data_IF_575829015241
#
_entry.id   IF_575829015241
#
_cell.length_a   1.000
_cell.length_b   1.000
_cell.length_c   1.000
_cell.angle_alpha   90.00
_cell.angle_beta   90.00
_cell.angle_gamma   90.00
#
_symmetry.space_group_name_H-M   'P 1'
#
loop_
_entity.id
_entity.type
_entity.pdbx_description
1 polymer ?
#
# COMPACT_ATOMS: atom_id res chain seq x y z
N UNK A 1 84.33 12.46 -22.62
CA UNK A 1 83.11 13.32 -23.88
C UNK A 1 82.18 12.02 -24.55
N UNK A 2 81.47 11.99 -24.87
CA UNK A 2 80.46 11.20 -25.48
C UNK A 2 80.04 9.75 -24.95
N UNK A 3 78.82 9.28 -25.14
CA UNK A 3 77.39 9.58 -24.70
C UNK A 3 77.02 8.37 -24.87
N UNK A 4 75.86 8.17 -23.52
CA UNK A 4 75.57 7.15 -23.15
C UNK A 4 74.40 7.47 -23.67
N UNK A 5 73.48 6.44 -24.06
CA UNK A 5 71.52 5.95 -23.97
C UNK A 5 72.01 4.90 -24.64
N UNK A 6 71.85 3.60 -23.98
CA UNK A 6 71.11 2.20 -24.30
C UNK A 6 69.46 2.17 -23.95
N UNK A 7 68.52 2.40 -24.85
CA UNK A 7 67.29 1.22 -24.57
C UNK A 7 67.16 0.27 -25.56
N UNK A 8 67.26 -1.08 -24.74
CA UNK A 8 66.37 -2.48 -25.08
C UNK A 8 65.87 -2.68 -23.68
N UNK A 9 64.75 -2.73 -23.96
CA UNK A 9 63.60 -3.95 -23.02
C UNK A 9 63.32 -4.67 -23.73
N UNK A 10 63.58 -5.74 -23.38
CA UNK A 10 62.62 -7.38 -24.14
C UNK A 10 61.69 -7.33 -22.52
N UNK A 11 60.84 -7.40 -22.63
CA UNK A 11 59.63 -7.96 -21.73
C UNK A 11 58.68 -9.25 -22.62
N UNK A 12 59.14 -10.34 -22.17
CA UNK A 12 58.59 -11.87 -22.68
C UNK A 12 57.00 -11.78 -22.22
N UNK A 13 56.07 -12.61 -22.64
CA UNK A 13 54.70 -13.25 -22.12
C UNK A 13 54.70 -13.43 -20.97
N UNK A 14 54.13 -13.82 -19.78
CA UNK A 14 53.88 -14.64 -18.92
C UNK A 14 51.73 -14.79 -19.10
N UNK A 15 51.35 -15.40 -19.49
CA UNK A 15 49.71 -15.69 -19.73
C UNK A 15 48.97 -16.18 -17.87
N UNK A 16 48.45 -15.31 -17.25
CA UNK A 16 47.60 -16.19 -16.46
C UNK A 16 45.83 -15.40 -16.84
N UNK A 17 45.19 -16.96 -17.19
CA UNK A 17 43.97 -16.61 -16.54
C UNK A 17 43.55 -16.11 -15.48
N UNK A 18 42.58 -15.31 -14.95
CA UNK A 18 41.89 -15.47 -13.76
C UNK A 18 40.23 -15.03 -14.19
N UNK A 19 39.27 -15.86 -14.03
CA UNK A 19 38.05 -15.51 -13.94
C UNK A 19 38.15 -14.64 -12.51
N UNK A 20 37.16 -13.76 -12.54
CA UNK A 20 36.38 -12.90 -11.91
C UNK A 20 34.91 -12.62 -11.98
N UNK A 21 34.12 -13.30 -11.65
CA UNK A 21 32.88 -12.93 -11.03
C UNK A 21 33.12 -11.80 -10.57
N UNK A 22 32.19 -10.66 -11.21
CA UNK A 22 32.03 -9.38 -10.26
C UNK A 22 30.26 -9.04 -11.83
N UNK A 23 29.60 -9.49 -11.10
CA UNK A 23 28.26 -8.92 -11.03
C UNK A 23 27.68 -7.35 -11.83
N UNK A 24 27.16 -7.65 -12.72
CA UNK A 24 26.42 -6.76 -13.13
C UNK A 24 25.66 -5.66 -12.24
N UNK A 25 25.48 -4.49 -12.24
CA UNK A 25 24.67 -3.48 -11.72
C UNK A 25 23.63 -3.53 -12.37
N UNK A 26 22.54 -4.68 -11.78
CA UNK A 26 21.50 -4.53 -12.16
C UNK A 26 20.63 -2.96 -11.32
N UNK A 27 20.40 -2.63 -11.88
CA UNK A 27 19.46 -1.13 -11.28
C UNK A 27 18.19 -1.75 -10.96
N UNK A 28 18.07 -1.97 -9.78
CA UNK A 28 16.90 -2.67 -8.70
C UNK A 28 15.78 -0.81 -8.87
N UNK A 29 15.05 -1.74 -10.00
CA UNK A 29 13.82 -0.39 -10.24
C UNK A 29 13.07 -0.85 -8.85
N UNK A 30 13.39 -0.04 -7.47
CA UNK A 30 12.67 -0.19 -6.86
C UNK A 30 11.07 -0.05 -7.13
N UNK A 31 10.49 -1.53 -7.01
CA UNK A 31 8.72 -1.76 -7.09
C UNK A 31 8.30 -0.71 -5.98
N UNK A 32 7.75 -0.06 -6.70
CA UNK A 32 6.63 0.93 -5.45
C UNK A 32 5.46 -0.32 -5.19
N UNK A 33 5.33 -0.13 -3.76
CA UNK A 33 4.58 -1.45 -3.10
C UNK A 33 3.33 -0.80 -3.85
N UNK A 34 2.28 -1.27 -3.63
CA UNK A 34 0.73 -1.31 -4.51
C UNK A 34 0.09 0.05 -3.33
N UNK A 35 -0.44 0.65 -3.85
CA UNK A 35 -1.12 1.91 -2.78
C UNK A 35 -1.72 1.53 -1.54
N UNK A 36 -1.94 -0.08 -1.94
CA UNK A 36 -3.18 -0.38 -1.07
C UNK A 36 -2.30 -1.65 0.05
N UNK A 37 -0.64 -1.64 0.01
CA UNK A 37 0.25 -2.63 0.69
C UNK A 37 -0.33 -3.10 1.85
N UNK A 38 -0.86 -1.93 2.77
CA UNK A 38 -0.40 -1.93 4.05
C UNK A 38 -2.01 -2.84 4.70
N UNK A 39 -2.98 -2.67 3.64
CA UNK A 39 -4.21 -3.30 4.14
C UNK A 39 -3.95 -4.98 3.51
N UNK A 40 -3.34 -4.74 2.65
CA UNK A 40 -2.66 -6.16 2.31
C UNK A 40 -2.14 -7.00 3.47
N UNK A 41 -1.26 -6.48 3.65
CA UNK A 41 -0.30 -7.03 5.24
C UNK A 41 -1.09 -7.11 6.29
N UNK A 42 -2.02 -6.30 6.29
CA UNK A 42 -2.92 -6.52 7.30
C UNK A 42 -3.63 -7.86 7.26
N UNK A 43 -4.47 -8.14 6.15
CA UNK A 43 -5.61 -8.71 5.94
C UNK A 43 -4.51 -10.43 5.64
N UNK A 44 -3.67 -10.42 5.07
CA UNK A 44 -2.42 -11.17 5.32
C UNK A 44 -2.17 -11.93 6.91
N UNK A 45 -1.65 -10.67 7.60
CA UNK A 45 -1.42 -11.10 9.20
C UNK A 45 -3.03 -12.37 9.79
N UNK A 46 -4.16 -11.85 9.53
CA UNK A 46 -5.08 -12.11 10.00
C UNK A 46 -5.41 -11.87 11.59
N UNK A 47 -4.92 -10.54 11.54
CA UNK A 47 -5.30 -10.01 12.87
C UNK A 47 -5.59 -8.37 12.73
N UNK A 48 -6.19 -8.15 14.02
CA UNK A 48 -6.78 -6.56 14.00
C UNK A 48 -5.10 -5.58 14.29
N UNK A 49 -5.34 -4.82 12.96
CA UNK A 49 -4.75 -3.65 12.78
C UNK A 49 -5.16 -2.47 13.06
N UNK A 50 -4.73 -1.52 14.14
CA UNK A 50 -5.52 -0.66 15.00
C UNK A 50 -5.70 0.62 14.13
N UNK A 51 -4.79 0.80 12.76
CA UNK A 51 -4.97 1.75 12.18
C UNK A 51 -4.33 1.23 10.81
N UNK A 52 -4.95 1.45 9.26
CA UNK A 52 -3.88 0.97 8.29
C UNK A 52 -4.53 2.38 6.91
N UNK A 53 -4.27 2.27 5.99
CA UNK A 53 -4.36 3.27 5.20
C UNK A 53 -4.12 2.51 4.26
N UNK A 54 -4.54 3.00 2.62
CA UNK A 54 -4.87 2.17 2.13
C UNK A 54 -5.28 3.37 0.31
N UNK A 55 -4.83 3.08 -1.13
CA UNK A 55 -5.29 4.13 -2.08
C UNK A 55 -5.87 2.95 -3.06
N UNK A 56 -6.47 3.90 -4.23
CA UNK A 56 -6.64 3.17 -5.57
C UNK A 56 -7.77 1.81 -5.21
N UNK A 57 -8.40 1.47 -4.53
CA UNK A 57 -9.29 0.47 -3.99
C UNK A 57 -10.48 0.85 -4.86
N UNK A 58 -10.78 -0.48 -5.47
CA UNK A 58 -11.70 -0.08 -6.77
C UNK A 58 -13.40 -0.43 -6.23
N UNK A 59 -14.41 0.10 -5.60
CA UNK A 59 -15.86 -0.46 -5.48
C UNK A 59 -16.10 -1.31 -6.56
N UNK A 60 -16.12 -2.27 -5.77
CA UNK A 60 -16.93 -3.40 -6.56
C UNK A 60 -18.53 -4.04 -6.74
N UNK A 61 -18.89 -3.24 -5.32
CA UNK A 61 -20.08 -3.74 -4.64
C UNK A 61 -20.63 -2.45 -3.38
N UNK A 62 -21.87 -1.94 -3.88
CA UNK A 62 -22.68 -1.22 -2.70
C UNK A 62 -23.41 -2.07 -2.04
N UNK A 63 -23.41 -2.20 -0.72
CA UNK A 63 -24.37 -3.16 -0.08
C UNK A 63 -25.54 -2.07 0.51
N UNK A 64 -26.68 -2.47 1.30
CA UNK A 64 -27.49 -1.70 1.58
C UNK A 64 -27.11 -1.61 3.12
N UNK A 65 -27.37 -0.51 3.07
CA UNK A 65 -26.91 0.88 4.43
C UNK A 65 -27.62 -0.47 5.97
N UNK A 66 -26.28 -0.25 6.95
CA UNK A 66 -27.25 -1.21 8.14
C UNK A 66 -27.64 0.06 8.89
N UNK A 67 -28.74 -0.14 9.40
CA UNK A 67 -29.56 0.45 10.25
C UNK A 67 -29.84 -0.01 11.79
N UNK A 68 -29.43 -0.89 11.95
CA UNK A 68 -29.72 -1.76 13.69
C UNK A 68 -28.44 -0.78 14.28
N UNK A 69 -28.77 0.00 15.30
CA UNK A 69 -28.07 0.51 15.63
C UNK A 69 -27.58 1.45 15.76
N UNK A 70 -26.09 2.10 15.71
CA UNK A 70 -25.27 3.06 14.88
C UNK A 70 -25.44 2.24 13.27
N UNK A 71 -25.85 4.01 12.64
CA UNK A 71 -25.89 3.78 11.39
C UNK A 71 -24.98 3.23 10.86
N UNK A 72 -24.50 2.45 9.20
CA UNK A 72 -23.35 2.06 8.80
C UNK A 72 -23.96 2.41 7.13
N UNK A 73 -23.26 2.99 6.41
CA UNK A 73 -23.04 2.68 4.77
C UNK A 73 -21.99 1.22 5.13
N UNK A 74 -21.75 0.57 3.48
CA UNK A 74 -20.91 -0.32 3.30
C UNK A 74 -21.01 -0.86 2.21
N UNK A 75 -19.64 -0.72 1.39
CA UNK A 75 -19.60 -0.95 0.51
C UNK A 75 -18.10 -2.13 0.04
N UNK A 76 -17.96 -3.19 -0.83
CA UNK A 76 -17.09 -3.79 -0.56
C UNK A 76 -15.93 -3.34 -2.00
N UNK A 77 -14.63 -3.08 -1.73
CA UNK A 77 -13.64 -3.08 -2.38
C UNK A 77 -12.69 -3.75 -2.79
N UNK A 78 -12.29 -3.69 -4.37
CA UNK A 78 -10.78 -5.19 -4.51
C UNK A 78 -9.62 -4.08 -4.30
N UNK A 79 -8.85 -5.31 -4.09
CA UNK A 79 -7.87 -5.00 -3.20
C UNK A 79 -6.17 -5.03 -4.50
N UNK A 80 -5.35 -4.85 -4.61
CA UNK A 80 -4.31 -4.98 -5.72
C UNK A 80 -3.64 -6.51 -5.77
N UNK A 81 -4.06 -7.31 -4.87
CA UNK A 81 -3.82 -8.77 -4.30
C UNK A 81 -5.16 -9.69 -5.17
N UNK A 82 -6.31 -8.90 -5.65
CA UNK A 82 -7.46 -9.20 -6.14
C UNK A 82 -8.52 -10.12 -5.21
N UNK A 83 -7.86 -9.99 -3.82
CA UNK A 83 -8.95 -9.88 -2.70
C UNK A 83 -9.92 -9.05 -2.41
N UNK A 84 -11.35 -9.11 -2.12
CA UNK A 84 -11.83 -8.03 -1.46
C UNK A 84 -12.10 -7.98 -0.03
N UNK A 85 -12.60 -6.69 -0.01
CA UNK A 85 -12.19 -6.16 1.68
C UNK A 85 -13.70 -5.36 1.99
N UNK A 86 -14.74 -5.66 3.07
CA UNK A 86 -15.91 -4.90 3.01
C UNK A 86 -15.24 -3.31 3.70
N UNK A 87 -15.91 -2.10 3.33
CA UNK A 87 -15.77 -0.95 3.93
C UNK A 87 -17.19 -0.87 5.08
N UNK A 88 -16.96 -0.47 6.26
CA UNK A 88 -17.78 -0.32 7.20
C UNK A 88 -17.72 1.83 7.35
N UNK A 89 -18.72 2.45 7.34
CA UNK A 89 -18.57 3.70 7.61
C UNK A 89 -19.42 3.91 8.53
N UNK A 90 -19.70 4.82 9.45
CA UNK A 90 -20.31 5.51 10.53
C UNK A 90 -21.40 6.58 9.70
N UNK A 91 -22.69 6.33 9.33
CA UNK A 91 -23.25 7.35 8.79
C UNK A 91 -24.30 8.29 9.42
N UNK A 92 -24.04 7.87 10.69
CA UNK A 92 -24.80 8.66 11.81
C UNK A 92 -23.66 9.74 12.00
N UNK A 93 -22.76 9.95 12.63
CA UNK A 93 -21.57 10.51 12.91
C UNK A 93 -20.72 11.54 12.00
N UNK A 94 -21.26 10.75 10.26
CA UNK A 94 -20.34 11.81 9.34
C UNK A 94 -21.52 11.69 7.73
N UNK A 95 -21.58 12.61 6.84
CA UNK A 95 -22.12 12.99 5.88
C UNK A 95 -21.62 11.64 5.01
N UNK A 96 -23.12 11.33 4.08
CA UNK A 96 -23.14 9.80 3.22
C UNK A 96 -21.63 9.72 2.59
N UNK A 97 -20.98 9.16 2.32
CA UNK A 97 -19.66 8.71 1.09
C UNK A 97 -20.87 8.62 -0.37
N UNK A 98 -20.59 9.21 -1.56
CA UNK A 98 -21.27 9.12 -2.70
C UNK A 98 -20.56 7.61 -3.59
N UNK A 99 -20.42 7.38 -3.00
CA UNK A 99 -19.91 5.97 -3.32
C UNK A 99 -20.79 4.81 -4.22
N UNK A 100 -20.01 4.70 -5.23
CA UNK A 100 -20.76 3.63 -6.88
C UNK A 100 -19.78 2.68 -7.42
N UNK A 101 -20.45 1.56 -7.98
CA UNK A 101 -19.84 0.99 -8.42
C UNK A 101 -18.42 0.92 -9.35
N UNK A 102 -17.44 1.10 -9.52
CA UNK A 102 -16.50 1.48 -10.52
C UNK A 102 -15.64 2.75 -9.84
N UNK A 103 -15.96 3.14 -8.79
CA UNK A 103 -14.80 4.40 -7.85
C UNK A 103 -13.67 3.93 -7.47
N UNK A 104 -12.84 4.72 -7.24
CA UNK A 104 -11.42 4.67 -6.80
C UNK A 104 -11.65 5.00 -5.10
N UNK A 105 -11.22 4.50 -4.31
CA UNK A 105 -11.28 5.35 -2.92
C UNK A 105 -10.29 5.35 -2.25
N UNK A 106 -9.61 5.92 -1.55
CA UNK A 106 -8.75 5.73 -0.25
C UNK A 106 -9.24 6.00 1.11
N UNK A 107 -8.69 4.84 1.81
CA UNK A 107 -9.69 4.93 3.01
C UNK A 107 -8.39 4.96 4.25
N UNK A 108 -8.97 5.41 5.41
CA UNK A 108 -7.59 5.07 6.50
C UNK A 108 -9.04 4.36 7.45
N UNK A 109 -8.18 3.81 8.64
CA UNK A 109 -8.83 3.10 9.82
C UNK A 109 -8.46 1.99 9.99
N UNK A 110 -8.92 1.43 11.03
CA UNK A 110 -8.98 -0.21 11.49
C UNK A 110 -9.40 -0.94 10.66
N UNK A 111 -8.46 -1.75 10.42
CA UNK A 111 -8.32 -3.53 10.30
C UNK A 111 -8.83 -4.28 11.09
N UNK A 112 -9.99 -4.96 10.93
CA UNK A 112 -10.53 -6.20 11.10
C UNK A 112 -10.38 -7.69 10.31
N UNK A 113 -9.61 -8.81 11.11
CA UNK A 113 -9.95 -10.35 10.25
C UNK A 113 -11.35 -10.65 10.64
N UNK A 114 -12.05 -11.52 9.56
CA UNK A 114 -12.99 -12.05 9.45
C UNK A 114 -13.09 -13.41 8.69
N UNK A 115 -14.22 -13.96 8.67
CA UNK A 115 -13.91 -15.46 7.87
C UNK A 115 -14.31 -14.77 6.56
N UNK A 116 -14.76 -13.51 6.16
CA UNK A 116 -15.32 -13.14 4.51
C UNK A 116 -14.15 -12.53 4.14
N UNK A 117 -13.23 -12.32 4.96
CA UNK A 117 -11.86 -11.58 3.95
C UNK A 117 -11.18 -10.33 4.49
N UNK A 118 -12.23 -9.58 5.86
CA UNK A 118 -11.58 -8.56 6.52
C UNK A 118 -12.87 -7.76 6.31
N UNK A 119 -12.65 -6.64 6.97
CA UNK A 119 -13.13 -4.98 7.34
C UNK A 119 -12.14 -4.11 7.43
N UNK A 120 -12.33 -3.01 7.30
CA UNK A 120 -11.65 -1.91 7.74
C UNK A 120 -13.08 -0.79 7.93
N UNK A 121 -12.94 -0.90 9.20
CA UNK A 121 -14.12 0.13 10.27
C UNK A 121 -13.59 0.92 10.71
N UNK A 122 -13.78 1.75 11.67
CA UNK A 122 -13.41 3.56 11.94
C UNK A 122 -13.13 3.76 10.82
N UNK A 123 -13.85 4.35 10.09
CA UNK A 123 -13.46 5.36 8.90
C UNK A 123 -14.18 6.56 8.96
N UNK A 124 -14.10 7.24 10.36
CA UNK A 124 -14.45 8.58 11.13
C UNK A 124 -13.34 8.61 12.11
N UNK A 125 -13.20 10.13 12.27
CA UNK A 125 -12.44 10.76 12.93
C UNK A 125 -12.86 10.01 14.54
N UNK A 126 -11.83 10.08 15.64
CA UNK A 126 -11.72 9.37 16.89
C UNK A 126 -12.54 10.57 17.60
N UNK A 127 -13.67 10.98 18.35
CA UNK A 127 -13.47 12.01 19.04
C UNK A 127 -12.99 12.12 20.47
N UNK A 128 -12.49 10.96 20.86
CA UNK A 128 -11.75 11.11 21.80
C UNK A 128 -9.88 10.77 21.75
N UNK A 129 -9.57 11.04 20.34
CA UNK A 129 -7.91 11.08 20.08
C UNK A 129 -7.01 9.78 20.22
N UNK A 130 -7.72 8.99 20.62
CA UNK A 130 -7.08 7.29 21.45
C UNK A 130 -6.35 6.81 20.12
N UNK A 131 -6.41 7.02 18.51
CA UNK A 131 -6.08 6.73 17.65
C UNK A 131 -6.01 7.77 16.01
N UNK A 132 -5.39 7.17 15.28
CA UNK A 132 -5.92 8.40 13.90
C UNK A 132 -7.17 8.35 13.85
N UNK A 133 -7.15 9.85 13.30
CA UNK A 133 -8.46 9.89 12.78
C UNK A 133 -8.72 8.80 11.01
N UNK A 134 -9.58 8.25 11.14
CA UNK A 134 -10.07 7.29 10.00
C UNK A 134 -10.99 8.24 8.95
N UNK A 135 -10.97 7.75 7.32
CA UNK A 135 -11.53 8.98 6.83
C UNK A 135 -11.84 7.78 5.40
N UNK A 136 -12.67 8.40 4.59
CA UNK A 136 -12.90 7.94 3.36
C UNK A 136 -12.58 9.07 2.16
N UNK A 137 -11.78 8.86 1.31
CA UNK A 137 -12.00 9.71 0.43
C UNK A 137 -11.75 9.56 -1.20
N UNK A 138 -12.77 10.32 -1.87
CA UNK A 138 -13.23 9.84 -3.37
C UNK A 138 -13.08 10.86 -3.92
N UNK A 139 -12.81 11.53 -5.18
CA UNK A 139 -12.61 12.17 -6.49
C UNK A 139 -11.81 13.54 -5.55
N UNK A 140 -10.89 13.22 -4.54
CA UNK A 140 -10.09 14.43 -4.04
C UNK A 140 -10.96 14.58 -2.83
N UNK A 141 -11.83 14.58 -2.24
CA UNK A 141 -13.23 15.07 -1.24
C UNK A 141 -12.54 13.93 -0.31
N UNK A 142 -12.30 14.79 0.92
CA UNK A 142 -12.58 13.96 2.22
C UNK A 142 -13.58 14.04 3.14
N UNK A 143 -13.80 12.61 3.40
CA UNK A 143 -15.47 12.51 4.62
C UNK A 143 -14.68 12.14 5.80
N UNK A 144 -15.48 12.77 6.84
CA UNK A 144 -14.96 12.53 7.87
C UNK A 144 -13.56 12.22 8.51
N UNK A 145 -12.77 13.25 7.90
CA UNK A 145 -11.75 13.69 8.31
C UNK A 145 -11.99 15.37 8.75
N UNK A 146 -11.04 15.31 10.28
CA UNK A 146 -11.59 16.87 10.95
C UNK A 146 -9.85 17.12 10.95
#
# INVERSE_FOLDING_TARGET
MMKFTTRLLFVLISTSALNTHAQAYGYQQGSASAPDAAIVRAMESHQRVNFVEGADMEVVQVLPDDTNGNQHQKWVVRLSNGKTMQAVYNSDMCPRVPVEIGDRVAMGGMFLWTNQGGLLHWLHHDPRGNRPDGYVMINGVYYCKD
#
